data_IF_491842489607
#
_entry.id   IF_491842489607
#
_cell.length_a   1.000
_cell.length_b   1.000
_cell.length_c   1.000
_cell.angle_alpha   90.00
_cell.angle_beta   90.00
_cell.angle_gamma   90.00
#
_symmetry.space_group_name_H-M   'P 1'
#
loop_
_entity.id
_entity.type
_entity.pdbx_description
1 polymer ?
#
# COMPACT_ATOMS: atom_id res chain seq x y z
N UNK A 1 -24.37 -41.78 -32.96
CA UNK A 1 -22.96 -40.85 -31.99
C UNK A 1 -22.47 -39.57 -32.92
N UNK A 2 -23.40 -38.66 -32.67
CA UNK A 2 -23.35 -37.46 -33.55
C UNK A 2 -23.61 -35.65 -32.80
N UNK A 3 -24.31 -36.59 -31.53
CA UNK A 3 -25.45 -35.33 -30.59
C UNK A 3 -24.76 -35.42 -29.33
N UNK A 4 -23.27 -36.46 -29.01
CA UNK A 4 -22.73 -35.94 -28.17
C UNK A 4 -21.42 -35.11 -27.72
N UNK A 5 -21.19 -34.63 -29.07
CA UNK A 5 -19.76 -33.58 -28.95
C UNK A 5 -20.34 -32.17 -29.06
N UNK A 6 -21.78 -31.54 -29.34
CA UNK A 6 -21.64 -30.35 -29.14
C UNK A 6 -21.92 -29.52 -28.18
N UNK A 7 -22.04 -30.62 -26.77
CA UNK A 7 -22.66 -30.22 -25.13
C UNK A 7 -21.23 -30.07 -24.46
N UNK A 8 -19.89 -30.03 -25.06
CA UNK A 8 -19.31 -29.41 -24.17
C UNK A 8 -17.80 -28.79 -24.67
N UNK A 9 -18.40 -27.64 -25.34
CA UNK A 9 -17.65 -26.51 -26.05
C UNK A 9 -18.54 -25.07 -24.82
N UNK A 10 -19.05 -25.58 -23.81
CA UNK A 10 -19.89 -24.69 -23.39
C UNK A 10 -19.05 -23.84 -22.03
N UNK A 11 -18.35 -25.00 -21.41
CA UNK A 11 -17.94 -24.67 -20.22
C UNK A 11 -16.27 -23.55 -20.24
N UNK A 12 -16.20 -23.02 -21.05
CA UNK A 12 -14.45 -22.76 -21.09
C UNK A 12 -14.37 -21.13 -21.34
N UNK A 13 -15.34 -20.52 -21.08
CA UNK A 13 -15.54 -19.14 -21.66
C UNK A 13 -16.60 -18.18 -20.54
N UNK A 14 -16.10 -18.38 -19.18
CA UNK A 14 -16.00 -17.63 -17.89
C UNK A 14 -15.20 -16.56 -17.88
N UNK A 15 -14.60 -15.72 -18.52
CA UNK A 15 -13.63 -15.00 -18.39
C UNK A 15 -13.84 -14.55 -16.92
N UNK A 16 -12.93 -14.62 -15.76
CA UNK A 16 -12.98 -13.89 -14.93
C UNK A 16 -12.46 -12.20 -14.90
N UNK A 17 -13.29 -11.59 -15.54
CA UNK A 17 -12.78 -10.45 -14.41
C UNK A 17 -13.68 -8.78 -15.19
N UNK A 18 -15.00 -9.02 -14.63
CA UNK A 18 -15.39 -7.13 -14.64
C UNK A 18 -14.31 -6.82 -13.81
N UNK A 19 -13.73 -6.31 -14.06
CA UNK A 19 -12.46 -5.01 -13.96
C UNK A 19 -13.06 -3.37 -14.76
N UNK A 20 -14.45 -3.19 -14.21
CA UNK A 20 -14.45 -1.57 -14.81
C UNK A 20 -14.69 -0.72 -13.83
N UNK A 21 -13.43 -0.60 -13.11
CA UNK A 21 -13.06 0.53 -12.21
C UNK A 21 -11.56 1.26 -12.65
N UNK A 22 -12.01 2.32 -13.19
CA UNK A 22 -11.53 4.44 -13.45
C UNK A 22 -10.60 4.05 -12.57
N UNK A 23 -10.28 3.23 -11.42
CA UNK A 23 -9.38 3.51 -10.00
C UNK A 23 -7.99 3.33 -10.09
N UNK A 24 -7.47 2.93 -11.22
CA UNK A 24 -6.07 2.98 -11.80
C UNK A 24 -5.42 4.46 -12.28
N UNK A 25 -6.85 4.85 -13.09
CA UNK A 25 -6.54 6.17 -13.69
C UNK A 25 -5.96 7.38 -12.74
N UNK A 26 -6.70 7.34 -11.69
CA UNK A 26 -5.55 8.07 -10.42
C UNK A 26 -4.76 8.06 -10.22
N UNK A 27 -3.77 6.99 -10.29
CA UNK A 27 -2.71 6.72 -9.88
C UNK A 27 -1.36 7.05 -10.60
N UNK A 28 -1.78 7.57 -11.58
CA UNK A 28 -1.21 8.18 -12.90
C UNK A 28 -1.27 9.80 -12.64
N UNK A 29 -2.33 10.35 -11.94
CA UNK A 29 -2.33 11.72 -11.93
C UNK A 29 -1.53 12.61 -10.83
N UNK A 30 -0.76 11.74 -9.96
CA UNK A 30 0.20 12.78 -9.32
C UNK A 30 1.62 11.79 -9.38
N UNK A 31 2.61 12.74 -9.82
CA UNK A 31 3.91 12.21 -9.64
C UNK A 31 4.37 12.78 -8.37
N UNK A 32 4.42 11.41 -7.88
CA UNK A 32 4.91 11.71 -6.22
C UNK A 32 6.06 11.27 -6.22
N UNK A 33 6.96 11.05 -7.60
CA UNK A 33 8.39 10.71 -7.25
C UNK A 33 8.70 9.11 -6.86
N UNK A 34 7.65 8.43 -6.71
CA UNK A 34 8.31 7.30 -6.67
C UNK A 34 7.94 6.64 -7.80
N UNK A 35 9.49 5.27 -8.06
CA UNK A 35 9.58 5.10 -9.23
C UNK A 35 8.59 3.43 -9.24
N UNK A 36 6.95 3.62 -9.78
CA UNK A 36 6.54 2.25 -9.92
C UNK A 36 6.28 1.49 -10.83
N UNK A 37 7.60 1.54 -11.60
CA UNK A 37 8.03 0.76 -12.72
C UNK A 37 8.18 -0.37 -12.36
N UNK A 38 8.72 -0.82 -10.86
CA UNK A 38 9.48 -1.71 -10.63
C UNK A 38 8.11 -2.63 -8.89
N UNK A 39 8.32 -3.76 -9.02
CA UNK A 39 7.63 -4.28 -8.09
C UNK A 39 7.78 -3.66 -6.48
N UNK A 40 8.70 -3.33 -6.41
CA UNK A 40 8.97 -2.76 -5.19
C UNK A 40 9.25 -1.21 -4.87
N UNK A 41 8.87 -0.03 -6.07
CA UNK A 41 8.57 0.55 -5.76
C UNK A 41 6.93 0.75 -5.89
N UNK A 42 5.81 0.15 -6.46
CA UNK A 42 4.59 0.04 -6.81
C UNK A 42 4.53 -0.22 -4.62
N UNK A 43 4.74 -1.23 -4.37
CA UNK A 43 4.58 -1.54 -2.82
C UNK A 43 4.84 -0.72 -1.89
N UNK A 44 5.94 0.57 -2.40
CA UNK A 44 6.15 1.40 -1.44
C UNK A 44 4.93 2.88 -1.95
N UNK A 45 4.88 2.40 -3.22
CA UNK A 45 3.80 3.70 -3.53
C UNK A 45 2.32 3.73 -2.49
N UNK A 46 1.63 2.29 -3.03
CA UNK A 46 0.67 2.13 -2.55
C UNK A 46 0.97 2.20 -0.55
N UNK A 47 1.64 1.93 -0.13
CA UNK A 47 1.97 2.02 1.52
C UNK A 47 1.91 3.34 1.40
N UNK A 48 2.79 4.45 0.98
CA UNK A 48 3.12 5.70 0.95
C UNK A 48 1.86 6.72 0.69
N UNK A 49 0.64 6.22 -0.04
CA UNK A 49 -0.26 6.92 -0.55
C UNK A 49 -1.29 6.99 1.45
N UNK A 50 -1.32 5.37 1.87
CA UNK A 50 -1.85 5.35 2.86
C UNK A 50 -1.51 6.54 4.28
N UNK A 51 -0.15 6.35 4.01
CA UNK A 51 0.55 7.66 4.75
C UNK A 51 0.71 8.85 4.71
N UNK A 52 0.55 9.37 3.34
CA UNK A 52 -0.12 10.59 2.79
C UNK A 52 -1.56 11.40 3.30
N UNK A 53 -2.30 10.43 3.02
CA UNK A 53 -3.73 10.45 3.64
C UNK A 53 -4.01 10.72 5.09
N UNK A 54 -2.90 9.38 5.77
CA UNK A 54 -3.77 9.58 7.14
C UNK A 54 -2.55 10.07 8.09
N UNK A 55 -1.56 10.33 7.54
CA UNK A 55 -0.51 10.63 8.79
C UNK A 55 0.70 11.79 8.40
N UNK A 56 0.78 12.06 6.57
CA UNK A 56 1.79 13.74 6.54
C UNK A 56 0.86 14.86 6.69
N UNK A 57 -0.30 15.09 7.06
CA UNK A 57 -0.64 15.87 7.27
C UNK A 57 -0.10 16.68 8.96
N UNK A 58 -0.02 15.92 9.77
CA UNK A 58 0.66 16.10 10.90
C UNK A 58 2.14 16.25 10.98
N UNK A 59 2.38 15.28 10.30
CA UNK A 59 4.14 14.67 9.93
C UNK A 59 4.35 15.92 9.06
N UNK A 60 4.78 17.17 9.12
CA UNK A 60 4.91 18.10 8.42
C UNK A 60 6.27 18.63 9.19
N UNK A 61 7.42 19.00 8.66
CA UNK A 61 8.23 20.15 9.05
C UNK A 61 8.62 19.47 11.18
N UNK A 62 7.50 19.68 12.25
CA UNK A 62 7.43 19.91 13.37
C UNK A 62 7.74 17.63 13.93
N UNK A 63 7.12 17.68 12.74
CA UNK A 63 6.45 16.24 13.70
C UNK A 63 7.47 15.42 12.72
N UNK A 64 8.32 15.59 12.15
CA UNK A 64 9.39 15.06 10.83
C UNK A 64 8.78 15.14 9.90
N UNK A 65 9.25 15.36 8.72
CA UNK A 65 9.11 15.92 7.47
C UNK A 65 8.99 14.43 6.47
N UNK A 66 7.94 13.68 6.68
CA UNK A 66 7.81 12.40 5.67
C UNK A 66 7.53 12.79 3.93
N UNK A 67 7.23 13.91 4.00
CA UNK A 67 6.69 14.12 2.43
C UNK A 67 7.87 14.08 1.45
N UNK A 68 9.28 13.66 2.27
CA UNK A 68 10.68 13.97 1.47
C UNK A 68 10.79 12.19 1.37
N UNK A 69 10.56 11.27 2.06
CA UNK A 69 10.96 10.33 1.87
C UNK A 69 10.40 9.49 0.67
N UNK A 70 10.62 9.52 -0.28
CA UNK A 70 10.47 9.00 -2.07
C UNK A 70 10.95 7.47 -2.26
N UNK A 71 11.68 7.25 -1.42
CA UNK A 71 12.19 5.63 -1.32
C UNK A 71 12.63 4.80 -0.03
N UNK A 72 12.87 3.58 -0.26
CA UNK A 72 12.95 2.60 1.02
C UNK A 72 13.98 3.27 1.66
N UNK A 73 15.30 3.50 1.19
CA UNK A 73 16.41 3.89 1.46
C UNK A 73 16.16 5.37 2.58
N UNK A 74 15.40 6.10 2.10
CA UNK A 74 14.61 7.50 2.52
C UNK A 74 14.22 7.01 3.88
N UNK A 75 12.65 6.23 3.99
CA UNK A 75 12.43 5.90 4.84
C UNK A 75 13.33 5.23 6.27
N UNK A 76 14.10 4.09 5.79
CA UNK A 76 15.70 3.55 6.65
C UNK A 76 16.13 4.45 7.18
N UNK A 77 16.57 5.62 6.08
CA UNK A 77 17.29 6.36 7.14
C UNK A 77 17.03 7.64 8.09
N UNK A 78 15.10 7.75 8.13
CA UNK A 78 14.82 8.42 8.87
C UNK A 78 14.77 7.83 10.39
N UNK A 79 14.96 6.43 10.63
CA UNK A 79 14.69 5.74 11.64
C UNK A 79 13.60 5.01 11.92
N UNK A 80 12.16 5.98 10.94
CA UNK A 80 11.18 4.80 10.64
C UNK A 80 10.55 3.40 11.15
N UNK A 81 11.61 2.84 9.90
CA UNK A 81 11.49 1.65 9.64
C UNK A 81 12.52 0.94 9.88
N UNK A 82 11.96 -0.44 10.31
CA UNK A 82 13.52 -1.70 10.04
C UNK A 82 13.16 -2.67 9.17
N UNK A 83 14.06 -2.88 7.95
CA UNK A 83 13.69 -3.63 6.83
C UNK A 83 13.69 -4.80 7.43
N UNK A 84 12.58 -5.69 6.71
CA UNK A 84 12.09 -7.05 6.47
C UNK A 84 11.51 -7.37 7.83
N UNK A 85 11.58 -6.16 8.73
CA UNK A 85 10.47 -6.58 10.29
C UNK A 85 9.42 -5.43 10.22
N UNK A 86 8.58 -5.05 9.90
CA UNK A 86 7.13 -4.55 10.08
C UNK A 86 7.32 -4.14 11.39
N UNK A 87 6.68 -5.30 12.78
CA UNK A 87 6.42 -5.04 14.03
C UNK A 87 7.53 -4.32 14.85
N UNK A 88 8.75 -4.76 14.21
CA UNK A 88 9.75 -3.60 14.97
C UNK A 88 9.87 -2.25 15.11
N UNK A 89 9.45 -1.53 13.82
CA UNK A 89 9.14 -0.51 12.90
C UNK A 89 8.87 0.41 13.51
N UNK A 90 9.55 1.50 14.26
CA UNK A 90 8.99 2.38 14.58
C UNK A 90 7.22 3.09 14.46
N UNK A 91 7.49 3.01 13.25
CA UNK A 91 5.81 3.61 12.57
C UNK A 91 5.15 2.73 12.87
N UNK A 92 4.74 1.57 12.59
CA UNK A 92 4.16 0.40 13.04
C UNK A 92 3.58 0.26 14.44
N UNK A 93 4.82 0.54 15.25
CA UNK A 93 4.66 0.19 16.60
C UNK A 93 3.47 1.66 17.19
N UNK A 94 3.73 2.83 16.83
CA UNK A 94 2.86 3.86 16.71
C UNK A 94 1.29 3.82 16.70
N UNK A 95 1.00 2.88 15.50
CA UNK A 95 -0.67 2.95 15.23
C UNK A 95 -1.34 1.78 16.25
N UNK A 96 -2.19 2.62 16.21
CA UNK A 96 -3.52 2.20 17.26
C UNK A 96 -4.22 0.61 16.74
N UNK A 97 -3.78 0.45 15.55
CA UNK A 97 -4.11 -1.14 14.98
C UNK A 97 -3.00 -2.38 16.16
N UNK A 98 -2.53 -1.57 16.32
CA UNK A 98 -1.49 -2.64 17.89
C UNK A 98 -1.60 -1.96 19.17
N UNK A 99 -2.22 -1.27 19.34
CA UNK A 99 -2.21 -0.56 20.82
C UNK A 99 -1.41 0.76 20.74
N UNK A 100 -0.91 1.61 20.18
CA UNK A 100 -0.61 2.84 19.59
C UNK A 100 -1.08 3.62 19.78
N UNK A 101 -1.30 5.31 19.66
CA UNK A 101 -1.55 6.17 19.62
C UNK A 101 -2.14 6.96 18.62
N UNK A 102 -1.43 6.82 17.27
CA UNK A 102 -1.65 7.05 16.12
C UNK A 102 -2.46 6.60 15.12
N UNK A 103 -3.23 7.25 14.49
CA UNK A 103 -3.54 8.51 13.78
C UNK A 103 -4.13 9.18 15.30
N UNK A 104 -3.40 10.67 15.65
CA UNK A 104 -4.06 11.07 16.50
C UNK A 104 -4.98 11.54 15.89
N UNK A 105 -6.44 11.60 17.46
CA UNK A 105 -7.25 12.35 17.24
C UNK A 105 -8.25 11.75 16.01
N UNK A 106 -7.65 10.56 15.14
CA UNK A 106 -8.96 9.69 14.49
C UNK A 106 -9.08 8.43 14.71
N UNK A 107 -9.90 7.68 13.75
CA UNK A 107 -9.98 6.43 13.96
C UNK A 107 -8.69 5.80 13.79
N UNK A 108 -8.47 4.48 14.19
CA UNK A 108 -7.08 3.16 13.61
C UNK A 108 -7.61 3.64 12.36
N UNK A 109 -6.32 3.30 11.18
CA UNK A 109 -6.45 2.93 9.94
C UNK A 109 -7.17 1.28 9.54
N UNK A 110 -7.75 1.18 8.65
CA UNK A 110 -8.41 -0.26 8.21
C UNK A 110 -7.65 -1.24 7.86
N UNK A 111 -8.09 -2.50 8.43
CA UNK A 111 -7.17 -3.57 8.02
C UNK A 111 -6.00 -3.77 6.57
N UNK A 112 -6.72 -3.29 5.78
CA UNK A 112 -6.68 -3.38 3.59
C UNK A 112 -5.12 -1.83 3.96
N UNK A 113 -5.65 -1.18 4.78
CA UNK A 113 -4.47 0.10 4.37
C UNK A 113 -2.92 -0.61 5.58
N UNK A 114 -3.19 -1.09 7.09
CA UNK A 114 -2.40 -1.36 7.53
C UNK A 114 -1.22 -2.68 7.09
N UNK A 115 -2.55 -3.10 6.31
CA UNK A 115 -1.40 -4.72 5.26
C UNK A 115 -0.80 -3.89 4.48
N UNK A 116 -0.76 -3.21 3.59
CA UNK A 116 -0.47 -1.63 2.53
C UNK A 116 1.17 -1.88 3.21
N UNK A 117 1.39 -1.45 4.77
CA UNK A 117 2.33 -0.68 5.39
C UNK A 117 3.08 -1.90 5.71
N UNK A 118 2.53 -3.17 6.28
CA UNK A 118 3.49 -3.90 7.28
C UNK A 118 4.20 -4.93 5.28
N UNK A 119 3.14 -5.24 4.89
CA UNK A 119 3.55 -5.80 3.55
C UNK A 119 4.70 -5.15 2.95
N UNK A 120 5.07 -3.88 3.06
CA UNK A 120 5.67 -3.27 2.17
C UNK A 120 6.89 -3.27 2.72
N UNK A 121 6.72 -2.90 3.96
CA UNK A 121 7.84 -3.07 4.73
C UNK A 121 8.76 -4.28 5.06
N UNK A 122 7.77 -5.45 5.12
CA UNK A 122 7.92 -6.75 5.37
C UNK A 122 9.16 -7.18 4.20
N UNK A 123 8.99 -6.66 2.99
CA UNK A 123 9.35 -6.37 1.62
C UNK A 123 10.47 -5.58 1.08
N UNK A 124 11.49 -5.28 1.71
CA UNK A 124 12.37 -4.11 1.77
C UNK A 124 13.59 -4.82 1.86
#
# INVERSE_FOLDING_TARGET
MRFAILLYLLVASSCIQSDNSNTFDRAFSENIGIDRSTPKGERLYQAYIVLKENCMSCHTGYHNDWNSNKTDQGWISSGQIEPNDSYSSSLVIRLKNIGGNMPKDKPQISEAEFDLITNWIDNI
#
